data_IF_380556749809
#
_entry.id   IF_380556749809
#
_cell.length_a   1.000
_cell.length_b   1.000
_cell.length_c   1.000
_cell.angle_alpha   90.00
_cell.angle_beta   90.00
_cell.angle_gamma   90.00
#
_symmetry.space_group_name_H-M   'P 1'
#
loop_
_entity.id
_entity.type
_entity.pdbx_description
1 polymer ?
#
# COMPACT_ATOMS: atom_id res chain seq x y z
N UNK A 1 19.97 -63.63 54.85
CA UNK A 1 19.63 -63.06 55.91
C UNK A 1 18.01 -62.28 56.76
N UNK A 2 17.84 -62.90 57.44
CA UNK A 2 16.66 -62.43 58.16
C UNK A 2 15.39 -61.07 57.45
N UNK A 3 14.25 -61.30 57.34
CA UNK A 3 13.33 -60.53 57.99
C UNK A 3 11.74 -60.99 58.19
N UNK A 4 11.44 -60.69 59.38
CA UNK A 4 10.23 -61.91 60.07
C UNK A 4 8.64 -60.87 59.20
N UNK A 5 7.65 -61.32 60.38
CA UNK A 5 6.54 -62.15 59.89
C UNK A 5 5.44 -61.12 60.13
N UNK A 6 3.95 -61.36 59.30
CA UNK A 6 2.81 -61.63 59.88
C UNK A 6 2.34 -61.42 61.04
N UNK A 7 1.67 -60.12 61.02
CA UNK A 7 0.45 -59.82 61.93
C UNK A 7 -0.71 -59.13 61.67
N UNK A 8 -2.19 -59.69 60.73
CA UNK A 8 -3.50 -59.40 60.92
C UNK A 8 -3.98 -59.31 61.84
N UNK A 9 -5.17 -59.01 62.11
CA UNK A 9 -5.73 -58.54 61.68
C UNK A 9 -6.79 -56.96 62.14
N UNK A 10 -7.51 -56.38 62.14
CA UNK A 10 -9.11 -55.97 62.63
C UNK A 10 -9.78 -55.03 61.40
N UNK A 11 -10.52 -55.68 60.94
CA UNK A 11 -11.50 -55.34 60.24
C UNK A 11 -13.21 -54.95 61.13
N UNK A 12 -13.74 -53.69 61.01
CA UNK A 12 -15.00 -53.10 61.50
C UNK A 12 -15.37 -52.25 60.54
N UNK A 13 -15.60 -52.38 59.20
CA UNK A 13 -16.91 -52.65 58.50
C UNK A 13 -18.38 -51.50 59.15
N UNK A 14 -18.56 -50.96 57.67
CA UNK A 14 -20.14 -50.67 57.88
C UNK A 14 -20.96 -50.56 56.16
N UNK A 15 -21.89 -51.08 56.74
CA UNK A 15 -22.90 -51.80 55.15
C UNK A 15 -23.29 -50.10 54.62
N UNK A 16 -23.74 -51.09 53.29
CA UNK A 16 -23.85 -50.33 52.04
C UNK A 16 -25.34 -50.74 51.61
N UNK A 17 -26.19 -50.17 51.78
CA UNK A 17 -27.86 -50.17 51.37
C UNK A 17 -28.05 -50.23 50.83
N UNK A 18 -28.56 -50.92 49.26
CA UNK A 18 -28.95 -50.20 48.06
C UNK A 18 -30.32 -50.16 48.07
N UNK A 19 -30.67 -48.98 47.11
CA UNK A 19 -32.21 -48.47 47.24
C UNK A 19 -32.00 -48.12 45.65
N UNK A 20 -32.69 -48.50 44.80
CA UNK A 20 -32.35 -47.97 43.52
C UNK A 20 -33.77 -47.40 43.38
N UNK A 21 -33.93 -45.79 42.66
CA UNK A 21 -34.63 -45.20 42.25
C UNK A 21 -34.42 -44.63 40.64
N UNK A 22 -35.24 -45.15 40.02
CA UNK A 22 -35.87 -45.14 38.37
C UNK A 22 -36.14 -43.88 38.31
N UNK A 23 -34.83 -43.07 38.33
CA UNK A 23 -35.46 -41.66 37.33
C UNK A 23 -35.70 -41.32 36.27
N UNK A 24 -36.96 -41.71 35.65
CA UNK A 24 -37.69 -40.74 34.71
C UNK A 24 -36.86 -39.49 33.78
N UNK A 25 -36.24 -39.20 32.88
CA UNK A 25 -35.52 -38.09 32.46
C UNK A 25 -36.32 -38.04 31.54
N UNK A 26 -36.89 -36.63 31.50
CA UNK A 26 -37.69 -36.24 30.41
C UNK A 26 -37.00 -35.66 29.46
N UNK A 27 -36.93 -36.16 28.43
CA UNK A 27 -35.92 -35.99 27.22
C UNK A 27 -36.88 -34.55 26.58
N UNK A 28 -35.74 -33.11 27.22
CA UNK A 28 -35.99 -32.46 26.76
C UNK A 28 -35.26 -31.54 25.21
N UNK A 29 -36.33 -31.87 24.20
CA UNK A 29 -35.86 -31.60 22.80
C UNK A 29 -35.35 -30.39 22.44
N UNK A 30 -34.03 -29.60 22.99
CA UNK A 30 -33.36 -28.63 22.73
C UNK A 30 -33.42 -28.19 21.21
N UNK A 31 -34.27 -27.97 20.34
CA UNK A 31 -34.03 -26.80 19.00
C UNK A 31 -32.79 -26.84 19.30
N UNK A 32 -32.40 -27.05 17.83
CA UNK A 32 -30.52 -26.78 17.85
C UNK A 32 -30.57 -24.96 17.83
N UNK A 33 -30.39 -24.28 19.00
CA UNK A 33 -29.86 -22.61 19.01
C UNK A 33 -29.04 -22.53 18.97
N UNK A 34 -29.19 -21.70 17.58
CA UNK A 34 -28.05 -21.28 16.81
C UNK A 34 -27.51 -20.15 17.45
N UNK A 35 -26.47 -20.32 18.34
CA UNK A 35 -25.44 -19.85 18.62
C UNK A 35 -24.44 -19.22 17.80
N UNK A 36 -25.23 -17.89 17.54
CA UNK A 36 -24.72 -16.61 17.10
C UNK A 36 -23.08 -16.57 17.37
N UNK A 37 -22.37 -17.27 16.90
CA UNK A 37 -21.11 -16.75 17.44
C UNK A 37 -20.97 -15.24 17.14
N UNK A 38 -20.27 -14.65 18.08
CA UNK A 38 -19.92 -12.97 17.97
C UNK A 38 -19.38 -12.96 16.94
N UNK A 39 -19.62 -12.95 15.50
CA UNK A 39 -18.86 -11.95 14.55
C UNK A 39 -18.47 -10.87 15.20
N UNK A 40 -17.40 -10.43 16.04
CA UNK A 40 -16.60 -9.30 16.19
C UNK A 40 -16.53 -8.43 14.96
N UNK A 41 -17.39 -7.60 14.30
CA UNK A 41 -16.90 -7.10 13.46
C UNK A 41 -15.74 -6.36 13.57
N UNK A 42 -14.33 -6.52 12.91
CA UNK A 42 -13.14 -5.93 12.94
C UNK A 42 -12.71 -4.68 12.76
N UNK A 43 -13.39 -4.00 14.25
CA UNK A 43 -13.58 -2.28 14.52
C UNK A 43 -12.60 -1.77 14.66
N UNK A 44 -11.75 -1.12 14.54
CA UNK A 44 -10.28 -0.19 15.21
C UNK A 44 -11.18 0.87 16.33
N UNK A 45 -10.80 0.97 17.47
CA UNK A 45 -11.04 2.36 18.18
C UNK A 45 -10.95 3.59 17.83
N UNK A 46 -9.34 3.53 17.16
CA UNK A 46 -8.96 4.91 16.81
C UNK A 46 -9.38 5.51 15.22
N UNK A 47 -9.97 4.80 14.68
CA UNK A 47 -11.11 5.59 13.57
C UNK A 47 -12.09 5.18 13.79
N UNK A 48 -13.10 5.82 14.55
CA UNK A 48 -14.36 5.77 14.75
C UNK A 48 -14.94 7.18 14.16
N UNK A 49 -14.24 8.28 14.41
CA UNK A 49 -14.29 9.57 13.85
C UNK A 49 -13.18 10.03 12.92
N UNK A 50 -12.24 8.94 12.32
CA UNK A 50 -11.01 9.07 11.27
C UNK A 50 -11.64 9.43 9.56
N UNK A 51 -11.07 10.15 8.98
CA UNK A 51 -11.84 10.27 7.51
C UNK A 51 -11.27 9.41 6.82
N UNK A 52 -10.39 8.53 7.32
CA UNK A 52 -10.01 7.34 6.26
C UNK A 52 -11.08 5.80 6.65
N UNK A 53 -11.53 6.23 7.73
CA UNK A 53 -12.23 4.73 8.31
C UNK A 53 -12.99 4.65 7.06
N UNK A 54 -13.87 4.51 6.04
CA UNK A 54 -14.61 3.93 4.91
C UNK A 54 -13.69 3.37 4.13
N UNK A 55 -12.26 3.64 4.14
CA UNK A 55 -11.75 3.14 3.51
C UNK A 55 -10.96 2.05 4.21
N UNK A 56 -10.32 1.83 5.22
CA UNK A 56 -9.46 0.70 5.81
C UNK A 56 -10.83 0.10 6.58
N UNK A 57 -11.89 -0.16 7.08
CA UNK A 57 -12.85 -1.11 7.21
C UNK A 57 -12.72 -2.30 6.15
N UNK A 58 -13.00 -2.06 5.23
CA UNK A 58 -13.34 -2.78 4.28
C UNK A 58 -12.43 -3.18 4.06
N UNK A 59 -11.02 -2.94 3.53
CA UNK A 59 -9.49 -3.40 3.48
C UNK A 59 -9.32 -4.24 4.71
N UNK A 60 -9.59 -4.04 6.02
CA UNK A 60 -9.51 -5.12 6.78
C UNK A 60 -10.10 -6.04 6.76
N UNK A 61 -11.56 -6.21 6.36
CA UNK A 61 -12.27 -7.02 5.89
C UNK A 61 -11.85 -8.42 5.61
N UNK A 62 -11.17 -7.49 4.14
CA UNK A 62 -10.39 -8.67 3.05
C UNK A 62 -9.21 -8.60 3.62
N UNK A 63 -8.62 -9.06 5.09
CA UNK A 63 -7.12 -8.74 5.25
C UNK A 63 -6.22 -8.42 4.33
N UNK A 64 -6.41 -6.90 3.76
CA UNK A 64 -5.40 -6.30 3.02
C UNK A 64 -4.61 -4.90 4.07
N UNK A 65 -5.05 -4.78 4.94
CA UNK A 65 -4.45 -3.88 5.90
C UNK A 65 -4.33 -5.02 7.41
N UNK A 66 -3.91 -5.03 8.71
CA UNK A 66 -4.21 -5.41 9.80
C UNK A 66 -3.78 -4.09 10.75
N UNK A 67 -4.47 -4.07 11.64
CA UNK A 67 -4.41 -3.54 13.11
C UNK A 67 -3.47 -3.90 14.23
N UNK A 68 -2.77 -3.09 15.18
CA UNK A 68 -1.93 -3.71 16.11
C UNK A 68 -2.35 -4.89 16.93
N UNK A 69 -1.52 -5.47 17.66
CA UNK A 69 -1.91 -6.41 18.81
C UNK A 69 -2.78 -5.72 20.09
N UNK A 70 -2.57 -4.61 19.94
CA UNK A 70 -3.74 -3.72 21.09
C UNK A 70 -4.71 -3.16 20.68
N UNK A 71 -5.03 -4.13 19.04
CA UNK A 71 -6.58 -3.25 18.92
C UNK A 71 -6.38 -2.20 18.01
N UNK A 72 -5.20 -1.51 17.88
CA UNK A 72 -5.45 -0.29 17.31
C UNK A 72 -4.96 -0.35 15.45
N UNK A 73 -5.36 -0.07 14.60
CA UNK A 73 -5.18 0.89 13.30
C UNK A 73 -3.80 1.77 13.10
N UNK A 74 -3.94 2.65 14.29
CA UNK A 74 -2.96 3.70 14.07
C UNK A 74 -3.26 4.34 12.58
N UNK A 75 -4.43 5.08 11.94
CA UNK A 75 -4.63 5.88 10.73
C UNK A 75 -3.05 6.80 10.61
N UNK A 76 -2.86 7.72 11.57
CA UNK A 76 -1.79 8.78 11.33
C UNK A 76 -0.59 8.26 11.54
N UNK A 77 -0.15 6.89 11.75
CA UNK A 77 1.19 6.38 12.07
C UNK A 77 1.85 6.30 10.44
N UNK A 78 3.18 7.01 10.46
CA UNK A 78 3.65 7.29 9.20
C UNK A 78 4.14 5.75 8.32
N UNK A 79 3.95 5.80 7.25
CA UNK A 79 4.35 3.99 6.43
C UNK A 79 5.87 4.11 6.18
N UNK A 80 6.78 3.22 6.80
CA UNK A 80 7.76 2.77 6.30
C UNK A 80 7.79 1.78 4.64
N UNK A 81 8.84 2.03 4.37
CA UNK A 81 8.53 1.53 2.90
C UNK A 81 8.75 -0.24 2.53
N UNK A 82 9.36 -0.60 4.07
CA UNK A 82 9.25 -2.18 4.04
C UNK A 82 7.60 -2.90 4.12
N UNK A 83 6.84 -1.86 4.75
CA UNK A 83 5.46 -2.12 5.31
C UNK A 83 4.60 -1.57 4.20
N UNK A 84 5.04 -0.91 3.00
CA UNK A 84 4.13 -0.64 2.20
C UNK A 84 4.17 -1.66 0.94
N UNK A 85 5.47 -2.04 1.16
CA UNK A 85 5.79 -3.20 -0.05
C UNK A 85 4.98 -4.53 1.12
N UNK A 86 4.40 -4.60 1.59
CA UNK A 86 3.90 -5.84 2.89
C UNK A 86 2.29 -5.57 2.29
N UNK A 87 1.99 -4.24 2.25
CA UNK A 87 0.76 -3.97 2.36
C UNK A 87 0.03 -4.33 1.00
N UNK A 88 1.04 -3.75 -0.30
CA UNK A 88 1.21 -3.98 -1.30
C UNK A 88 0.91 -5.30 -2.47
N UNK A 89 1.84 -6.20 -1.62
CA UNK A 89 2.08 -7.85 -1.78
C UNK A 89 0.39 -8.56 -1.26
N UNK A 90 0.13 -8.01 0.11
CA UNK A 90 -1.49 -8.61 0.10
C UNK A 90 -2.84 -8.13 -0.30
N UNK A 91 -2.67 -6.96 -1.39
CA UNK A 91 -3.23 -6.05 -1.87
C UNK A 91 -3.86 -6.50 -3.54
N UNK A 92 -2.43 -6.83 -4.06
CA UNK A 92 -2.30 -7.41 -5.74
C UNK A 92 -1.73 -8.27 -5.68
N UNK A 93 -2.00 -9.78 -5.95
CA UNK A 93 -1.80 -10.69 -6.53
C UNK A 93 -1.49 -10.67 -8.30
N UNK A 94 -0.22 -10.11 -8.71
CA UNK A 94 0.36 -9.70 -9.85
C UNK A 94 0.92 -10.93 -10.16
N UNK A 95 1.25 -10.67 -11.62
CA UNK A 95 2.65 -11.61 -12.31
C UNK A 95 4.08 -11.18 -12.50
N UNK A 96 5.18 -11.34 -11.98
CA UNK A 96 6.50 -10.67 -12.13
C UNK A 96 6.22 -10.63 -13.65
N UNK A 97 6.66 -9.23 -13.84
CA UNK A 97 6.79 -8.39 -14.89
C UNK A 97 8.66 -8.48 -15.02
N UNK A 98 9.84 -8.31 -13.97
CA UNK A 98 10.68 -8.75 -13.92
C UNK A 98 11.55 -10.04 -13.20
N UNK A 99 12.67 -10.58 -13.47
CA UNK A 99 13.12 -11.36 -13.29
C UNK A 99 14.57 -11.00 -12.32
N UNK A 100 14.45 -11.85 -10.81
CA UNK A 100 15.61 -11.61 -9.65
C UNK A 100 16.49 -12.83 -10.33
N UNK A 101 18.12 -12.65 -10.62
CA UNK A 101 19.14 -13.83 -10.30
C UNK A 101 19.06 -13.86 -8.87
N UNK A 102 19.47 -15.01 -8.56
CA UNK A 102 19.34 -15.62 -6.82
C UNK A 102 20.38 -14.69 -6.22
N UNK A 103 19.78 -14.29 -5.22
CA UNK A 103 20.34 -13.17 -4.40
C UNK A 103 19.33 -12.13 -3.53
N UNK A 104 20.08 -11.94 -2.58
CA UNK A 104 19.40 -10.38 -2.31
C UNK A 104 18.93 -9.26 -3.78
N UNK A 105 18.01 -8.99 -4.20
CA UNK A 105 18.12 -7.86 -4.95
C UNK A 105 18.93 -6.49 -4.08
N UNK A 106 18.75 -6.35 -2.89
CA UNK A 106 18.94 -5.36 -2.68
C UNK A 106 20.26 -4.86 -1.44
N UNK A 107 21.09 -4.53 -1.23
CA UNK A 107 22.86 -4.69 -0.52
C UNK A 107 22.07 -4.20 1.62
N UNK A 108 20.75 -3.62 1.37
CA UNK A 108 20.81 -3.46 2.93
C UNK A 108 19.24 -3.69 2.52
N UNK A 109 18.72 -5.23 2.13
CA UNK A 109 17.86 -5.97 3.08
C UNK A 109 18.72 -7.43 3.17
N UNK A 110 18.58 -7.70 3.97
CA UNK A 110 19.08 -8.93 4.41
C UNK A 110 18.15 -10.45 3.98
N UNK A 111 18.22 -11.49 3.66
CA UNK A 111 17.26 -12.33 3.07
C UNK A 111 16.48 -13.33 4.35
N UNK A 112 17.02 -12.64 5.03
CA UNK A 112 16.00 -13.45 6.63
C UNK A 112 15.33 -12.13 7.06
N UNK A 113 15.34 -10.80 6.53
CA UNK A 113 14.37 -9.67 7.00
C UNK A 113 12.99 -10.07 6.51
N UNK A 114 11.92 -10.11 7.71
CA UNK A 114 10.67 -10.16 7.52
C UNK A 114 9.96 -9.86 6.70
N UNK A 115 10.47 -8.61 5.63
CA UNK A 115 9.80 -8.03 4.55
C UNK A 115 10.31 -8.11 3.40
N UNK A 116 11.37 -9.26 3.13
CA UNK A 116 12.52 -9.04 2.23
C UNK A 116 11.64 -10.20 1.01
N UNK A 117 10.58 -10.96 1.70
CA UNK A 117 10.08 -11.61 0.52
C UNK A 117 8.60 -10.39 -0.18
N UNK A 118 8.47 -9.59 0.60
CA UNK A 118 7.11 -8.59 0.24
C UNK A 118 8.15 -7.50 -1.06
N UNK A 119 9.30 -7.35 -0.32
CA UNK A 119 9.91 -6.05 -1.55
C UNK A 119 10.33 -6.83 -2.13
N UNK A 120 11.10 -8.17 -2.49
CA UNK A 120 11.32 -8.77 -3.51
C UNK A 120 10.57 -9.22 -4.95
N UNK A 121 9.52 -9.01 -4.13
CA UNK A 121 7.67 -9.63 -4.69
C UNK A 121 7.38 -8.17 -5.36
N UNK A 122 7.61 -6.80 -4.67
CA UNK A 122 7.15 -5.61 -5.01
C UNK A 122 8.05 -5.35 -6.16
N UNK A 123 9.16 -5.62 -6.42
CA UNK A 123 10.03 -4.96 -7.17
C UNK A 123 9.88 -5.94 -8.40
N UNK A 124 9.47 -7.50 -8.52
CA UNK A 124 9.52 -8.13 -9.68
C UNK A 124 8.02 -8.00 -10.14
N UNK A 125 6.98 -7.42 -9.28
CA UNK A 125 6.11 -7.24 -10.09
C UNK A 125 6.30 -5.73 -10.50
N UNK A 126 7.19 -4.65 -10.15
CA UNK A 126 7.60 -3.85 -10.73
C UNK A 126 6.96 -2.32 -9.96
N UNK A 127 5.72 -2.73 -8.66
CA UNK A 127 5.24 -1.68 -7.82
C UNK A 127 6.45 -1.17 -7.03
N UNK A 128 7.22 -1.64 -6.53
CA UNK A 128 7.95 -0.62 -6.23
C UNK A 128 9.43 -0.84 -6.81
N UNK A 129 10.46 0.07 -6.77
CA UNK A 129 11.88 0.01 -7.45
C UNK A 129 12.89 0.28 -6.15
N UNK A 130 13.99 0.31 -6.15
CA UNK A 130 14.87 0.40 -5.03
C UNK A 130 15.84 1.65 -5.87
N UNK A 131 16.58 2.55 -4.80
CA UNK A 131 17.06 3.54 -4.89
C UNK A 131 18.59 3.35 -5.53
N UNK A 132 18.98 4.56 -6.42
CA UNK A 132 20.48 3.76 -6.89
C UNK A 132 21.64 3.72 -5.83
N UNK A 133 22.23 2.46 -6.71
CA UNK A 133 23.61 1.85 -5.52
C UNK A 133 22.86 0.60 -4.98
N UNK A 134 21.93 -0.02 -5.12
CA UNK A 134 21.43 -0.88 -4.54
C UNK A 134 20.33 -1.28 -3.54
N UNK A 135 20.07 0.04 -2.88
CA UNK A 135 19.47 0.21 -1.53
C UNK A 135 17.68 0.06 -2.16
N UNK A 136 16.92 -0.43 -1.26
CA UNK A 136 15.69 -0.57 -1.13
C UNK A 136 15.08 1.02 0.12
N UNK A 137 15.96 1.05 1.44
CA UNK A 137 15.81 1.78 2.52
C UNK A 137 14.49 1.62 2.74
N UNK A 138 14.24 0.25 3.87
CA UNK A 138 13.48 -0.36 4.03
C UNK A 138 12.44 0.46 5.27
N UNK A 139 13.96 0.84 6.17
CA UNK A 139 13.01 1.63 7.68
C UNK A 139 13.07 2.79 6.98
N UNK A 140 12.71 3.36 5.50
CA UNK A 140 12.76 5.00 5.04
C UNK A 140 11.51 5.00 5.20
N UNK A 141 10.10 6.36 5.33
CA UNK A 141 9.58 6.32 5.66
C UNK A 141 8.48 6.81 3.79
N UNK A 142 7.78 6.49 3.32
CA UNK A 142 7.28 6.13 1.92
C UNK A 142 6.53 7.95 1.75
N UNK A 143 7.07 8.62 0.87
CA UNK A 143 6.21 9.58 0.57
C UNK A 143 5.29 9.08 -0.52
N UNK A 144 4.03 10.15 0.18
CA UNK A 144 2.92 10.09 -0.76
C UNK A 144 2.79 10.09 -2.54
N UNK A 145 3.95 10.40 -3.12
CA UNK A 145 3.92 10.55 -4.18
C UNK A 145 4.61 9.06 -4.76
N UNK A 146 5.68 8.60 -3.95
CA UNK A 146 6.15 7.41 -3.95
C UNK A 146 4.74 6.17 -4.02
N UNK A 147 4.09 6.22 -2.99
CA UNK A 147 2.91 5.21 -3.14
C UNK A 147 2.12 5.10 -4.57
N UNK A 148 1.78 6.78 -4.73
CA UNK A 148 1.01 6.77 -6.13
C UNK A 148 1.81 6.63 -7.42
N UNK A 149 3.09 6.75 -7.10
CA UNK A 149 3.71 6.02 -8.61
C UNK A 149 4.18 4.61 -8.50
N UNK A 150 3.89 3.91 -6.98
CA UNK A 150 4.02 2.68 -7.09
C UNK A 150 3.00 1.60 -7.58
N UNK A 151 2.00 2.84 -7.00
CA UNK A 151 0.37 2.08 -7.41
C UNK A 151 0.20 2.13 -9.06
N UNK A 152 0.15 3.08 -9.83
CA UNK A 152 -0.31 3.74 -10.99
C UNK A 152 0.37 2.53 -12.13
N UNK A 153 1.71 2.48 -11.71
CA UNK A 153 2.60 1.59 -12.51
C UNK A 153 2.04 0.25 -13.10
N UNK A 154 1.40 -0.48 -12.40
CA UNK A 154 0.91 -1.36 -12.26
C UNK A 154 -0.52 -1.76 -12.45
N UNK A 155 -1.20 -0.76 -12.04
CA UNK A 155 -2.46 -1.00 -12.57
C UNK A 155 -3.27 -0.69 -14.01
N UNK A 156 -2.25 -0.89 -15.14
CA UNK A 156 -2.67 -0.88 -15.92
C UNK A 156 -4.11 -0.01 -16.46
N UNK A 157 -4.17 1.04 -16.06
CA UNK A 157 -5.37 2.09 -16.17
C UNK A 157 -5.90 2.78 -17.65
N UNK A 158 -4.65 2.68 -18.25
CA UNK A 158 -5.12 2.77 -19.97
C UNK A 158 -5.30 1.90 -20.83
N UNK A 159 -7.30 1.87 -20.49
CA UNK A 159 -7.66 1.40 -21.74
C UNK A 159 -8.80 1.56 -21.46
N UNK A 160 -9.91 1.36 -20.29
CA UNK A 160 -11.31 0.98 -19.80
C UNK A 160 -11.86 2.58 -18.96
N UNK A 161 -11.92 3.33 -19.68
CA UNK A 161 -13.18 4.48 -19.68
C UNK A 161 -14.39 3.55 -20.11
N UNK A 162 -15.17 3.15 -19.18
CA UNK A 162 -16.86 2.80 -19.97
C UNK A 162 -17.53 4.01 -21.00
N UNK A 163 -17.07 4.11 -22.10
CA UNK A 163 -17.91 4.82 -23.06
C UNK A 163 -19.31 4.20 -23.25
N UNK A 164 -20.43 5.84 -22.91
CA UNK A 164 -21.38 5.14 -23.67
C UNK A 164 -21.71 4.85 -24.95
N UNK A 165 -22.59 3.79 -25.01
CA UNK A 165 -22.69 3.47 -26.76
C UNK A 165 -23.17 4.69 -27.48
N UNK A 166 -22.15 5.09 -28.62
CA UNK A 166 -22.90 5.72 -29.88
C UNK A 166 -22.26 4.92 -31.18
N UNK A 167 -24.11 4.98 -31.59
CA UNK A 167 -24.70 4.37 -32.29
C UNK A 167 -23.39 4.48 -33.84
N UNK A 168 -22.95 3.61 -34.66
CA UNK A 168 -22.24 3.45 -36.44
C UNK A 168 -22.13 5.00 -36.53
N UNK A 169 -20.46 4.72 -36.99
CA UNK A 169 -20.43 4.78 -38.57
C UNK A 169 -19.16 3.94 -39.14
N UNK A 170 -19.55 3.81 -40.83
CA UNK A 170 -19.04 2.35 -41.37
C UNK A 170 -18.57 2.85 -42.09
N UNK A 171 -16.91 2.41 -42.09
CA UNK A 171 -15.79 2.57 -42.82
C UNK A 171 -14.99 1.28 -43.21
N UNK A 172 -15.37 1.15 -44.48
CA UNK A 172 -13.89 -0.87 -44.42
C UNK A 172 -12.52 -0.30 -44.46
N UNK A 173 -11.97 -1.47 -44.05
CA UNK A 173 -10.68 -1.79 -44.44
C UNK A 173 -10.54 -3.01 -44.76
N UNK A 174 -10.11 -3.64 -46.06
CA UNK A 174 -9.95 -5.05 -46.49
C UNK A 174 -8.98 -6.34 -45.73
N UNK A 175 -9.56 -7.63 -45.81
CA UNK A 175 -9.08 -8.90 -45.62
C UNK A 175 -8.01 -9.30 -45.76
N UNK A 176 -7.39 -9.76 -44.56
CA UNK A 176 -5.98 -11.14 -45.12
C UNK A 176 -6.43 -11.97 -43.89
N UNK A 177 -6.65 -13.17 -44.84
CA UNK A 177 -7.04 -14.67 -44.03
C UNK A 177 -5.89 -15.39 -43.65
N UNK A 178 -5.92 -15.86 -42.34
CA UNK A 178 -5.27 -17.65 -42.21
C UNK A 178 -4.12 -18.19 -42.76
N UNK A 179 -3.21 -18.83 -41.53
CA UNK A 179 -3.51 -20.31 -41.25
C UNK A 179 -2.67 -20.40 -40.13
N UNK A 180 -3.03 -21.38 -39.40
CA UNK A 180 -2.60 -22.51 -38.17
C UNK A 180 -1.83 -22.61 -37.50
N UNK A 181 -1.34 -23.32 -36.21
CA UNK A 181 -2.38 -24.41 -35.46
C UNK A 181 -2.00 -24.54 -33.76
N UNK A 182 -3.01 -25.44 -33.42
CA UNK A 182 -2.69 -25.31 -31.77
C UNK A 182 -1.49 -26.07 -30.99
N UNK A 183 -1.05 -25.91 -30.00
CA UNK A 183 -0.23 -26.59 -29.55
C UNK A 183 -0.92 -27.14 -27.49
N UNK A 184 -1.05 -27.93 -27.06
CA UNK A 184 -1.19 -28.41 -26.11
C UNK A 184 -1.15 -28.18 -24.63
N UNK A 185 -1.33 -28.34 -23.25
CA UNK A 185 -1.33 -27.79 -21.96
C UNK A 185 -0.54 -28.60 -21.50
N UNK A 186 -0.09 -27.68 -19.94
CA UNK A 186 0.36 -28.66 -19.19
C UNK A 186 0.49 -27.78 -17.70
N UNK A 187 -0.53 -29.06 -16.99
CA UNK A 187 -1.38 -28.29 -15.68
C UNK A 187 -0.24 -28.99 -14.06
N UNK A 188 0.36 -27.89 -14.37
CA UNK A 188 1.54 -28.05 -12.99
C UNK A 188 0.33 -27.46 -11.33
N UNK A 189 -0.15 -28.58 -10.53
CA UNK A 189 -0.78 -28.17 -9.11
C UNK A 189 0.84 -28.13 -8.64
N UNK A 190 0.66 -27.07 -7.39
CA UNK A 190 1.18 -27.41 -6.06
C UNK A 190 0.90 -25.96 -5.34
N UNK A 191 -0.03 -26.36 -4.09
CA UNK A 191 -0.16 -25.96 -2.69
C UNK A 191 0.45 -24.83 -2.39
N UNK A 192 -1.22 -24.23 -2.46
CA UNK A 192 -1.29 -23.15 -1.11
C UNK A 192 -0.68 -23.30 0.28
N UNK A 193 0.28 -22.63 1.03
CA UNK A 193 0.45 -22.72 2.34
C UNK A 193 0.40 -21.86 3.22
N UNK A 194 -1.23 -21.94 4.05
CA UNK A 194 -1.66 -20.71 4.60
C UNK A 194 -0.49 -20.63 6.06
N UNK A 195 0.54 -19.95 6.08
CA UNK A 195 0.89 -19.40 7.43
C UNK A 195 0.36 -18.23 7.93
N UNK A 196 0.27 -18.51 9.29
CA UNK A 196 0.01 -17.10 10.20
C UNK A 196 1.11 -16.96 10.27
N UNK A 197 1.11 -15.25 10.19
CA UNK A 197 2.65 -14.39 10.81
C UNK A 197 1.85 -13.53 12.10
N UNK A 198 1.68 -14.03 13.00
CA UNK A 198 1.51 -12.94 14.53
C UNK A 198 3.26 -12.94 14.80
N UNK A 199 4.32 -12.16 14.90
CA UNK A 199 5.08 -11.89 15.63
C UNK A 199 5.62 -11.20 15.53
N UNK A 200 5.32 -9.88 15.98
CA UNK A 200 6.39 -8.60 15.99
C UNK A 200 6.48 -8.64 17.35
N UNK A 201 8.00 -9.09 17.74
CA UNK A 201 8.97 -9.07 18.99
C UNK A 201 9.30 -7.79 19.15
N UNK A 202 9.71 -6.94 20.66
CA UNK A 202 10.29 -5.91 20.92
C UNK A 202 11.87 -5.35 20.67
N UNK A 203 11.93 -4.04 19.86
CA UNK A 203 12.59 -3.64 20.17
C UNK A 203 12.74 -1.92 20.24
N UNK A 204 12.99 -1.54 21.86
CA UNK A 204 13.53 -0.10 22.36
C UNK A 204 14.78 0.32 22.01
N UNK A 205 14.52 1.69 21.22
CA UNK A 205 15.13 2.64 20.99
C UNK A 205 16.22 2.94 22.45
N UNK A 206 17.69 2.65 22.64
CA UNK A 206 18.23 2.97 24.06
C UNK A 206 18.63 4.46 23.42
N UNK A 207 18.07 5.56 24.33
CA UNK A 207 18.69 6.69 23.83
C UNK A 207 20.02 7.09 24.22
N UNK A 208 21.14 7.52 24.08
CA UNK A 208 21.95 8.31 24.83
C UNK A 208 22.03 9.45 24.22
N UNK A 209 22.39 10.43 25.13
CA UNK A 209 22.34 11.85 25.06
C UNK A 209 23.95 12.73 24.35
N UNK A 210 24.07 13.54 24.74
CA UNK A 210 24.44 14.58 23.53
C UNK A 210 26.17 14.84 23.78
N UNK A 211 26.63 15.06 22.38
CA UNK A 211 28.09 15.77 22.40
C UNK A 211 28.14 17.67 21.91
N UNK A 212 28.21 18.14 23.15
CA UNK A 212 28.26 20.23 22.78
C UNK A 212 29.80 20.46 22.83
N UNK A 213 30.19 21.18 21.77
CA UNK A 213 31.77 21.75 21.78
C UNK A 213 31.73 22.25 20.23
N UNK A 214 32.05 23.24 19.99
CA UNK A 214 32.36 24.63 20.40
C UNK A 214 32.48 26.10 19.34
N UNK A 215 32.26 26.71 19.42
CA UNK A 215 32.74 28.02 18.98
C UNK A 215 33.95 28.65 18.79
N UNK A 216 34.45 28.76 17.62
CA UNK A 216 35.56 29.67 17.57
C UNK A 216 35.67 31.01 16.63
N UNK A 217 35.02 32.05 16.68
CA UNK A 217 34.99 33.32 15.81
C UNK A 217 37.03 33.93 16.05
N UNK A 218 37.29 34.11 14.78
CA UNK A 218 38.42 35.10 14.87
C UNK A 218 38.72 35.44 13.16
N UNK A 219 38.29 36.40 12.60
CA UNK A 219 38.81 37.92 11.77
C UNK A 219 40.00 38.20 12.41
N UNK A 220 40.84 38.14 10.81
CA UNK A 220 42.35 38.84 10.15
C UNK A 220 42.53 38.86 8.89
N UNK A 221 42.27 39.81 8.56
CA UNK A 221 42.93 40.18 7.07
C UNK A 221 43.94 41.14 7.52
N UNK A 222 45.25 41.40 7.12
CA UNK A 222 45.28 42.55 6.16
C UNK A 222 46.41 42.37 4.77
N UNK A 223 45.83 42.82 3.65
CA UNK A 223 46.37 43.31 2.11
C UNK A 223 47.90 43.28 1.97
N UNK A 224 48.37 42.46 0.86
CA UNK A 224 49.09 43.33 -0.36
C UNK A 224 50.39 43.40 -0.55
N UNK A 225 50.79 42.72 -1.53
CA UNK A 225 52.09 43.12 -2.50
C UNK A 225 51.96 42.53 -3.61
N UNK A 226 51.53 42.88 -5.03
CA UNK A 226 51.55 42.72 -6.34
C UNK A 226 52.89 41.99 -7.12
N UNK A 227 52.26 41.15 -8.17
CA UNK A 227 53.40 41.44 -9.42
C UNK A 227 52.97 40.48 -10.45
N UNK A 228 51.98 40.93 -11.15
CA UNK A 228 51.78 40.93 -12.70
C UNK A 228 52.38 39.57 -13.60
N UNK A 229 52.29 39.50 -15.12
CA UNK A 229 51.35 38.54 -15.44
C UNK A 229 51.70 37.78 -17.09
N UNK A 230 51.28 36.33 -16.85
CA UNK A 230 51.17 35.92 -18.74
C UNK A 230 49.55 35.69 -19.22
N UNK A 231 49.98 36.41 -20.32
CA UNK A 231 48.78 36.41 -21.40
C UNK A 231 48.65 35.29 -22.21
N UNK A 232 47.71 35.61 -22.64
CA UNK A 232 47.55 34.60 -23.89
C UNK A 232 46.03 33.75 -23.84
N UNK A 233 44.99 34.14 -25.35
CA UNK A 233 43.96 35.26 -25.12
C UNK A 233 42.47 34.46 -25.58
N UNK A 234 41.88 35.67 -26.05
CA UNK A 234 40.34 35.17 -26.44
C UNK A 234 40.08 35.18 -27.90
N UNK A 235 39.10 33.89 -27.91
CA UNK A 235 38.29 33.91 -29.01
C UNK A 235 36.49 34.44 -28.92
N UNK A 236 36.56 35.23 -29.74
CA UNK A 236 34.85 35.06 -30.03
C UNK A 236 34.52 36.07 -31.34
N UNK A 237 33.31 36.43 -31.71
CA UNK A 237 32.00 35.17 -32.09
C UNK A 237 31.98 34.88 -32.94
N UNK A 238 30.68 34.23 -33.29
CA UNK A 238 29.89 33.65 -34.11
C UNK A 238 28.49 32.55 -34.18
N UNK A 239 27.49 33.31 -34.06
CA UNK A 239 26.15 32.36 -33.93
C UNK A 239 25.63 31.25 -35.16
N UNK A 240 25.48 30.06 -34.71
CA UNK A 240 23.89 29.98 -35.49
C UNK A 240 23.17 28.76 -34.90
N UNK A 241 22.28 28.95 -34.88
CA UNK A 241 20.84 27.94 -34.47
C UNK A 241 21.18 27.21 -33.29
N UNK A 242 19.91 28.16 -32.50
CA UNK A 242 18.71 27.39 -32.44
C UNK A 242 17.99 25.79 -32.50
N UNK A 243 18.93 25.33 -31.34
CA UNK A 243 17.91 23.73 -30.92
C UNK A 243 16.93 24.34 -29.70
N UNK A 244 15.78 24.80 -30.88
CA UNK A 244 14.22 24.97 -30.33
C UNK A 244 14.30 24.08 -29.03
N UNK A 245 14.43 24.45 -27.73
CA UNK A 245 13.73 23.41 -26.87
C UNK A 245 12.23 23.51 -26.82
N UNK A 246 11.37 22.72 -27.44
CA UNK A 246 9.73 22.66 -27.46
C UNK A 246 9.48 22.08 -26.04
N UNK A 247 9.41 22.09 -25.01
CA UNK A 247 8.91 21.94 -23.65
C UNK A 247 7.58 20.64 -24.23
N UNK A 248 7.68 19.55 -24.36
CA UNK A 248 6.75 18.60 -24.55
C UNK A 248 6.08 18.59 -22.93
N UNK A 249 5.14 20.11 -22.36
CA UNK A 249 4.56 19.60 -21.44
C UNK A 249 3.14 18.66 -22.34
N UNK A 250 3.66 17.56 -21.65
CA UNK A 250 2.25 16.66 -22.33
C UNK A 250 1.17 17.27 -21.50
N UNK A 251 -0.14 16.29 -21.75
CA UNK A 251 -1.20 16.24 -21.07
C UNK A 251 -1.04 16.21 -19.80
N UNK A 252 0.16 15.67 -19.11
CA UNK A 252 -0.17 15.09 -17.75
C UNK A 252 0.49 16.21 -17.09
N UNK A 253 1.23 17.16 -17.45
CA UNK A 253 1.74 18.05 -16.76
C UNK A 253 0.52 19.27 -16.45
N UNK A 254 -0.48 19.13 -17.37
CA UNK A 254 -1.47 20.29 -17.06
C UNK A 254 -2.76 19.78 -16.89
N UNK A 255 -2.65 18.29 -16.58
CA UNK A 255 -3.52 17.49 -15.63
C UNK A 255 -3.45 18.02 -14.09
N UNK A 256 -2.04 17.65 -13.61
CA UNK A 256 -1.68 17.62 -12.36
C UNK A 256 -1.79 19.35 -11.62
N UNK A 257 -1.26 20.26 -12.77
CA UNK A 257 -1.68 21.84 -12.53
C UNK A 257 -3.26 22.01 -12.60
N UNK A 258 -4.20 21.36 -13.18
CA UNK A 258 -5.71 21.56 -13.25
C UNK A 258 -6.36 21.39 -12.08
N UNK A 259 -5.39 19.94 -11.15
CA UNK A 259 -6.32 19.49 -9.93
C UNK A 259 -5.48 19.70 -8.75
N UNK A 260 -4.23 20.41 -8.87
CA UNK A 260 -3.15 20.22 -7.58
C UNK A 260 -2.56 21.63 -7.84
N UNK A 261 -3.16 22.58 -6.46
CA UNK A 261 -2.18 23.96 -6.08
C UNK A 261 -1.19 23.84 -6.09
N UNK A 262 -0.21 22.89 -5.54
CA UNK A 262 0.67 22.26 -5.19
C UNK A 262 1.29 21.32 -5.83
N UNK A 263 0.77 21.37 -7.28
CA UNK A 263 1.28 20.84 -8.53
C UNK A 263 3.15 20.82 -9.32
N UNK A 264 3.43 22.24 -8.56
CA UNK A 264 4.71 21.93 -9.01
C UNK A 264 5.90 21.66 -7.97
N UNK A 265 5.37 21.06 -6.87
CA UNK A 265 6.10 20.35 -5.99
C UNK A 265 6.23 18.51 -6.31
N UNK A 266 5.43 18.59 -7.19
CA UNK A 266 5.29 17.05 -7.93
C UNK A 266 6.92 16.69 -8.51
N UNK A 267 7.44 16.06 -8.09
CA UNK A 267 8.84 16.15 -9.06
C UNK A 267 8.66 15.13 -10.34
N UNK A 268 9.69 15.62 -11.38
CA UNK A 268 9.41 15.50 -12.75
C UNK A 268 9.31 13.94 -12.68
N UNK A 269 10.00 13.21 -12.63
CA UNK A 269 9.74 11.71 -12.63
C UNK A 269 8.77 11.17 -12.63
N UNK A 270 8.00 11.77 -11.68
CA UNK A 270 6.25 11.39 -11.07
C UNK A 270 5.17 12.11 -11.70
N UNK A 271 5.43 13.10 -12.70
CA UNK A 271 3.93 13.60 -13.27
C UNK A 271 3.47 13.09 -13.90
N UNK A 272 3.41 12.03 -14.74
CA UNK A 272 2.56 11.20 -15.60
C UNK A 272 2.09 10.22 -14.72
N UNK A 273 2.72 9.78 -13.41
CA UNK A 273 2.05 8.40 -12.91
C UNK A 273 0.75 9.38 -11.87
N UNK A 274 0.94 10.50 -11.45
CA UNK A 274 0.44 11.03 -10.83
C UNK A 274 -1.10 11.72 -11.59
N UNK A 275 -0.69 11.90 -12.75
CA UNK A 275 -1.60 12.61 -13.98
C UNK A 275 -3.09 11.60 -13.89
N UNK A 276 -2.05 10.63 -14.05
CA UNK A 276 -2.90 9.43 -14.37
C UNK A 276 -3.45 8.18 -13.31
N UNK A 277 -3.10 8.67 -12.25
CA UNK A 277 -3.36 8.19 -10.43
C UNK A 277 -5.19 8.84 -10.66
N UNK A 278 -4.86 10.61 -10.95
CA UNK A 278 -5.56 11.23 -10.67
C UNK A 278 -6.90 10.91 -11.39
N UNK A 279 -6.67 10.85 -13.05
CA UNK A 279 -7.80 10.58 -13.91
C UNK A 279 -8.58 8.99 -13.77
N UNK A 280 -7.40 8.12 -12.41
CA UNK A 280 -8.25 6.95 -12.43
C UNK A 280 -8.94 7.04 -11.22
N UNK A 281 -8.89 8.24 -10.30
CA UNK A 281 -9.36 8.60 -9.02
C UNK A 281 -8.94 7.58 -7.91
N UNK A 282 -7.68 7.45 -7.99
CA UNK A 282 -6.83 6.77 -6.85
C UNK A 282 -6.14 7.75 -5.93
N UNK A 283 -6.17 8.99 -6.16
CA UNK A 283 -5.88 10.27 -5.41
C UNK A 283 -6.89 10.29 -4.54
N UNK A 284 -6.54 9.89 -3.55
CA UNK A 284 -7.40 11.22 -2.12
C UNK A 284 -6.33 11.52 -1.27
N UNK A 285 -7.23 13.44 -1.12
CA UNK A 285 -6.77 14.34 -0.54
C UNK A 285 -7.43 15.09 0.39
N UNK A 286 -6.95 14.72 1.48
CA UNK A 286 -7.79 15.10 3.05
C UNK A 286 -6.57 16.20 3.62
N UNK A 287 -7.45 17.61 4.35
CA UNK A 287 -9.12 17.92 4.33
C UNK A 287 -9.39 17.94 2.78
N UNK A 288 -8.55 18.55 2.27
CA UNK A 288 -8.54 19.54 0.72
C UNK A 288 -8.17 18.60 -0.97
N UNK A 289 -8.91 18.43 -1.28
CA UNK A 289 -9.15 17.72 -2.82
C UNK A 289 -7.76 17.92 -3.61
N UNK A 290 -7.32 19.60 -3.40
CA UNK A 290 -6.51 20.38 -4.07
C UNK A 290 -4.78 20.44 -3.61
N UNK A 291 -4.92 20.09 -2.62
CA UNK A 291 -3.61 19.95 -1.99
C UNK A 291 -3.07 18.55 -1.85
N UNK A 292 -1.92 18.39 -2.82
CA UNK A 292 -1.75 16.72 -3.29
C UNK A 292 -0.06 16.47 -1.96
N UNK A 293 0.15 17.37 -1.51
CA UNK A 293 1.49 17.20 -0.55
C UNK A 293 2.59 16.54 -0.86
N UNK A 294 3.01 16.35 -2.16
CA UNK A 294 3.63 14.84 -2.85
C UNK A 294 4.54 14.97 -1.87
N UNK A 295 5.77 15.57 -1.34
CA UNK A 295 6.70 15.28 -0.66
C UNK A 295 6.69 14.95 0.73
N UNK A 296 5.65 14.74 1.36
CA UNK A 296 5.12 14.39 2.91
C UNK A 296 5.17 12.61 2.81
N UNK A 297 5.74 12.43 3.89
CA UNK A 297 5.74 10.97 4.41
C UNK A 297 3.94 10.62 4.28
N UNK A 298 4.08 9.40 4.17
CA UNK A 298 2.15 8.86 4.03
C UNK A 298 1.92 8.29 5.16
N UNK A 299 1.09 8.51 5.80
CA UNK A 299 0.28 8.03 6.95
C UNK A 299 -0.36 6.70 6.14
N UNK A 300 -0.56 6.04 7.37
CA UNK A 300 -1.39 4.25 7.40
C UNK A 300 -2.69 4.76 6.99
N UNK A 301 -3.09 6.20 7.50
CA UNK A 301 -5.06 6.08 6.60
C UNK A 301 -4.75 6.52 5.02
N UNK A 302 -3.61 7.48 4.70
CA UNK A 302 -3.66 7.63 3.74
C UNK A 302 -3.36 6.49 2.47
N UNK A 303 -2.35 5.66 3.06
CA UNK A 303 -1.97 4.47 1.96
C UNK A 303 -3.61 3.75 1.78
N UNK A 304 -4.09 3.74 3.27
CA UNK A 304 -5.49 2.72 2.78
C UNK A 304 -6.42 3.06 1.88
N UNK A 305 -6.67 4.78 1.95
CA UNK A 305 -6.96 5.71 0.98
C UNK A 305 -6.61 5.12 -0.40
N UNK A 306 -5.66 5.24 -0.58
CA UNK A 306 -5.19 4.84 -1.92
C UNK A 306 -4.83 3.36 -2.50
N UNK A 307 -4.61 2.84 -1.36
CA UNK A 307 -4.93 1.04 -1.94
C UNK A 307 -6.36 0.44 -2.08
N UNK A 308 -7.59 1.12 -1.68
CA UNK A 308 -8.93 0.98 -1.64
C UNK A 308 -9.15 1.74 -2.97
N UNK A 309 -9.04 2.97 -2.94
CA UNK A 309 -9.40 3.53 -4.61
C UNK A 309 -8.60 2.48 -6.07
N UNK A 310 -7.23 2.46 -5.73
CA UNK A 310 -6.57 1.40 -6.75
C UNK A 310 -7.45 -0.14 -6.83
N UNK A 311 -8.08 -0.85 -5.72
CA UNK A 311 -8.88 -2.31 -6.19
C UNK A 311 -10.24 -1.43 -6.62
N UNK A 312 -10.72 -0.30 -6.23
CA UNK A 312 -11.85 0.11 -6.59
C UNK A 312 -11.57 0.21 -8.43
N UNK A 313 -10.49 0.87 -9.02
CA UNK A 313 -10.10 0.92 -10.22
C UNK A 313 -10.10 -0.27 -11.08
N UNK A 314 -9.25 -1.24 -10.47
CA UNK A 314 -9.76 -2.65 -10.34
C UNK A 314 -11.11 -3.54 -10.71
N UNK A 315 -12.02 -3.06 -9.96
CA UNK A 315 -13.04 -3.70 -10.27
C UNK A 315 -13.51 -4.89 -8.47
N UNK A 316 -11.93 -4.78 -7.88
CA UNK A 316 -11.94 -5.66 -7.07
C UNK A 316 -12.81 -5.46 -5.81
N UNK A 317 -12.74 -4.37 -5.18
CA UNK A 317 -13.56 -3.50 -4.52
C UNK A 317 -15.13 -2.48 -4.94
N UNK A 318 -15.73 -2.43 -4.61
CA UNK A 318 -16.80 -1.71 -4.64
C UNK A 318 -16.43 -0.10 -4.38
N UNK A 319 -16.70 0.90 -5.31
CA UNK A 319 -16.89 2.41 -4.87
C UNK A 319 -17.48 2.44 -4.18
N UNK A 320 -16.75 4.04 -2.93
CA UNK A 320 -17.83 4.45 -1.47
C UNK A 320 -18.63 4.56 -1.90
N UNK A 321 -20.31 4.79 -2.03
CA UNK A 321 -21.38 5.69 -2.00
C UNK A 321 -21.02 7.11 -1.81
N UNK A 322 -21.50 7.88 -2.53
CA UNK A 322 -21.49 9.36 -2.61
C UNK A 322 -21.85 10.10 -1.54
N UNK A 323 -23.23 9.22 -0.15
CA UNK A 323 -23.61 10.00 0.88
C UNK A 323 -22.26 9.63 1.83
N UNK A 324 -21.50 9.19 1.47
CA UNK A 324 -20.12 9.25 2.96
C UNK A 324 -19.35 10.23 2.70
N UNK A 325 -18.57 11.46 3.55
CA UNK A 325 -18.43 12.22 3.59
C UNK A 325 -16.76 11.59 3.04
N UNK A 326 -16.29 10.72 3.44
CA UNK A 326 -14.55 10.59 2.78
C UNK A 326 -14.82 10.45 1.44
N UNK A 327 -15.82 10.05 1.09
CA UNK A 327 -15.74 10.17 -0.69
C UNK A 327 -15.70 11.67 -1.43
N UNK A 328 -15.75 12.94 -0.76
CA UNK A 328 -15.76 14.23 -0.62
C UNK A 328 -14.14 14.46 -0.95
N UNK A 329 -13.28 13.38 -0.54
CA UNK A 329 -11.70 13.25 -0.49
C UNK A 329 -11.18 12.69 -1.89
N UNK A 330 -11.82 11.91 -2.89
CA UNK A 330 -11.74 11.37 -3.64
C UNK A 330 -11.57 12.11 -4.92
N UNK A 331 -10.40 12.84 -5.41
CA UNK A 331 -9.97 13.71 -6.65
C UNK A 331 -10.44 13.13 -7.57
N UNK A 332 -10.84 14.27 -8.86
CA UNK A 332 -11.70 13.75 -10.10
C UNK A 332 -12.87 12.64 -9.66
N UNK A 333 -13.40 13.01 -8.73
CA UNK A 333 -14.84 12.00 -8.65
C UNK A 333 -15.92 13.56 -9.41
N UNK A 334 -16.96 12.70 -10.24
CA UNK A 334 -17.75 13.71 -10.50
C UNK A 334 -18.99 13.43 -9.75
N UNK A 335 -19.32 14.74 -8.99
CA UNK A 335 -20.67 14.60 -8.21
C UNK A 335 -21.88 13.98 -9.13
N UNK A 336 -22.32 13.22 -9.27
CA UNK A 336 -24.32 12.96 -10.17
C UNK A 336 -24.92 13.63 -9.86
N UNK A 337 -24.62 15.23 -9.35
CA UNK A 337 -25.70 16.43 -9.49
C UNK A 337 -25.86 17.17 -10.24
N UNK A 338 -25.04 16.91 -11.51
CA UNK A 338 -25.52 18.07 -12.64
C UNK A 338 -26.52 17.42 -13.96
N UNK A 339 -27.35 16.10 -13.68
CA UNK A 339 -27.88 15.56 -14.38
C UNK A 339 -29.34 15.39 -14.21
N UNK A 340 -29.95 16.76 -14.49
CA UNK A 340 -31.50 17.01 -14.20
C UNK A 340 -31.81 18.57 -14.40
N UNK A 341 -31.28 19.08 -15.59
CA UNK A 341 -32.15 20.31 -15.60
C UNK A 341 -31.53 20.82 -17.07
N UNK A 342 -31.80 20.03 -17.98
CA UNK A 342 -32.29 20.29 -19.38
C UNK A 342 -33.23 19.93 -19.63
N UNK A 343 -34.58 20.66 -18.88
CA UNK A 343 -35.69 20.45 -19.67
C UNK A 343 -35.76 21.45 -21.01
N UNK A 344 -35.74 20.92 -22.02
CA UNK A 344 -36.28 21.25 -23.47
C UNK A 344 -37.51 22.29 -23.25
N UNK A 345 -36.80 23.69 -23.53
CA UNK A 345 -38.22 24.83 -24.47
C UNK A 345 -37.65 24.98 -25.47
#
# INVERSE_FOLDING_TARGET
MFSLPNLAPQNIALLSLGLAVTAVIPVVNLAPGVVAAPTSQLSFPDIQDHWASPFIEPLAEKNIVAGYLDGTFRPNQLVQRDEFAAIIRQAFNQEPVQKIASGSVYKDVPADYWAAPAIEEAYQTGFMAGYPGGFFRPNQEISRVEALVALEKNLNVSSTSPTPSATQMKMNQPTAQATTQPVSRDRATKKRFLMPLAMTTLMQPLITAPVKSQITDANSSPSSVASDPETFPKGSPSSVATESSLPVTSPASFTVSNYYVDAQEIPHYAVTNVAAATKANIVVNYPNQEILNPNQPATRGEIAAFIYQALVAQGKIEPLPSSVEASNYIVNRTTSSNQNTQTVQ
#
